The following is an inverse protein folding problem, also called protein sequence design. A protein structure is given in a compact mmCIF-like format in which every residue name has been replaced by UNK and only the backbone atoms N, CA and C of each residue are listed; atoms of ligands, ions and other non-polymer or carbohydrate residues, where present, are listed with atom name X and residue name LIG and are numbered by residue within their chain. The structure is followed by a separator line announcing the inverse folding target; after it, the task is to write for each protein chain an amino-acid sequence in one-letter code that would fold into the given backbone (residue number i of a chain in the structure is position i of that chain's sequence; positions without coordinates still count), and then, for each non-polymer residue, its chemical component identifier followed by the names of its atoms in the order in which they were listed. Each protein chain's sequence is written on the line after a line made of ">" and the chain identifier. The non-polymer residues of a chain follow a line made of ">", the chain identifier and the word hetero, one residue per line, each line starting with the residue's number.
data_IF_630009471844
#
_entry.id   IF_630009471844
#
_cell.length_a   1.000
_cell.length_b   1.000
_cell.length_c   1.000
_cell.angle_alpha   90.00
_cell.angle_beta   90.00
_cell.angle_gamma   90.00
#
_symmetry.space_group_name_H-M   'P 1'
#
loop_
_entity.id
_entity.type
_entity.pdbx_description
1 polymer ?
#
# COMPACT_ATOMS: atom_id res chain seq x y z
N UNK A 1 0.90 -5.54 25.88
CA UNK A 1 0.40 -5.68 24.27
C UNK A 1 0.89 -5.57 23.26
N UNK A 2 0.96 -6.58 22.09
CA UNK A 2 1.70 -6.63 21.17
C UNK A 2 0.72 -5.69 20.28
N UNK A 3 1.36 -4.18 20.15
CA UNK A 3 0.77 -3.58 18.61
C UNK A 3 1.35 -4.54 17.50
N UNK A 4 0.23 -5.05 17.40
CA UNK A 4 0.45 -5.64 16.10
C UNK A 4 0.69 -4.19 15.09
N UNK A 5 1.87 -3.36 15.07
CA UNK A 5 1.68 -2.63 13.94
C UNK A 5 1.91 -3.67 12.56
N UNK A 6 0.62 -3.26 12.35
CA UNK A 6 -0.31 -4.05 10.88
C UNK A 6 0.72 -3.00 9.65
N UNK A 7 1.64 -4.28 8.95
CA UNK A 7 2.55 -3.64 8.08
C UNK A 7 1.39 -2.43 7.26
N UNK A 8 2.05 -0.89 7.32
CA UNK A 8 0.93 -0.12 7.28
C UNK A 8 0.65 -0.70 5.11
N UNK A 9 -0.75 -1.68 5.03
CA UNK A 9 -0.79 -1.81 3.94
C UNK A 9 -1.10 -0.39 2.75
N UNK A 10 -0.64 0.56 3.30
CA UNK A 10 -0.83 1.83 2.73
C UNK A 10 0.31 1.89 1.81
N UNK A 11 0.01 2.39 0.87
CA UNK A 11 1.09 2.86 -0.69
C UNK A 11 2.23 3.72 0.30
N UNK A 12 3.25 3.40 0.75
CA UNK A 12 4.75 4.22 0.76
C UNK A 12 5.05 5.75 0.03
N UNK A 13 4.15 5.88 -0.77
CA UNK A 13 4.24 6.85 -1.53
C UNK A 13 3.35 7.89 -1.57
N UNK A 14 1.68 7.31 -1.34
CA UNK A 14 0.74 8.24 -1.37
C UNK A 14 0.45 8.38 0.47
N UNK A 15 1.04 7.63 1.15
CA UNK A 15 0.53 6.83 2.58
C UNK A 15 -1.14 6.81 2.72
N UNK A 16 -1.65 5.97 1.83
CA UNK A 16 -2.96 5.04 1.51
C UNK A 16 -4.33 5.89 0.96
N UNK A 17 -3.54 7.63 0.94
CA UNK A 17 -4.71 8.10 -0.24
C UNK A 17 -4.92 7.45 -1.49
N UNK A 18 -4.52 7.07 -2.00
CA UNK A 18 -4.01 6.33 -3.98
C UNK A 18 -3.43 7.49 -4.61
N UNK A 19 -3.46 8.95 -4.52
CA UNK A 19 -2.99 10.10 -4.93
C UNK A 19 -3.36 11.37 -4.33
N UNK A 20 -2.85 12.43 -5.01
CA UNK A 20 -2.90 13.66 -4.31
C UNK A 20 -3.35 14.75 -5.57
N UNK A 21 -3.91 15.24 -4.86
CA UNK A 21 -4.63 16.31 -5.52
C UNK A 21 -3.23 17.36 -6.34
N UNK A 22 -3.77 17.36 -7.74
CA UNK A 22 -3.11 18.02 -8.73
C UNK A 22 -3.31 19.27 -9.25
N UNK A 23 -2.94 20.47 -9.79
CA UNK A 23 -3.16 21.44 -9.91
C UNK A 23 -4.57 21.79 -10.82
N UNK A 24 -4.83 20.42 -11.43
CA UNK A 24 -6.36 20.46 -12.69
C UNK A 24 -6.84 19.42 -12.48
N UNK A 25 -6.41 18.72 -11.73
CA UNK A 25 -7.22 16.83 -11.58
C UNK A 25 -6.02 16.35 -10.41
N UNK A 26 -7.39 15.27 -10.35
CA UNK A 26 -6.37 14.24 -9.14
C UNK A 26 -5.02 12.96 -9.87
N UNK A 27 -4.11 13.67 -9.14
CA UNK A 27 -3.07 12.49 -9.61
C UNK A 27 -2.84 11.18 -8.79
N UNK A 28 -3.21 10.31 -9.62
CA UNK A 28 -3.20 8.87 -9.34
C UNK A 28 -2.33 8.47 -8.74
N UNK A 29 -2.11 8.09 -7.69
CA UNK A 29 -0.32 7.11 -7.30
C UNK A 29 0.08 6.17 -8.13
N UNK A 30 0.78 6.28 -9.35
CA UNK A 30 0.95 5.07 -10.61
C UNK A 30 1.55 3.59 -9.40
N UNK A 31 2.62 3.70 -8.19
CA UNK A 31 2.75 2.57 -7.71
C UNK A 31 1.79 1.83 -7.02
N UNK A 32 0.25 2.68 -6.59
CA UNK A 32 -0.06 1.71 -6.08
C UNK A 32 -1.78 1.74 -7.19
N UNK A 33 -1.11 2.42 -8.29
CA UNK A 33 -2.56 2.47 -8.90
C UNK A 33 -3.68 3.22 -8.70
N UNK A 34 -3.82 4.02 -7.86
CA UNK A 34 -5.23 4.74 -7.07
C UNK A 34 -5.60 3.82 -5.82
N UNK A 35 -5.39 2.41 -5.70
CA UNK A 35 -5.71 1.71 -4.34
C UNK A 35 -5.20 2.20 -2.79
N UNK A 36 -4.25 3.19 -3.18
CA UNK A 36 -3.89 3.40 -1.91
C UNK A 36 -3.07 2.45 -0.94
N UNK A 37 -3.10 1.34 -1.59
CA UNK A 37 -2.63 0.13 -0.82
C UNK A 37 -1.44 -0.04 -1.85
N UNK A 38 -0.45 -1.02 -0.82
CA UNK A 38 0.66 -1.28 -0.94
C UNK A 38 0.42 -2.55 -1.93
N UNK A 39 0.85 -2.79 -3.31
CA UNK A 39 0.98 -4.24 -3.68
C UNK A 39 1.56 -5.03 -3.89
N UNK A 40 2.51 -4.90 -2.55
CA UNK A 40 3.53 -6.13 -1.77
C UNK A 40 2.31 -6.88 -1.70
N UNK A 41 2.41 -8.06 -2.09
CA UNK A 41 2.63 -9.31 -2.08
C UNK A 41 1.51 -9.61 -0.20
N UNK A 42 1.21 -9.76 0.89
CA UNK A 42 1.02 -10.03 2.15
C UNK A 42 1.80 -11.05 2.82
N UNK A 43 2.36 -11.11 3.79
CA UNK A 43 3.76 -11.34 3.81
C UNK A 43 3.72 -12.69 4.26
N UNK A 44 2.34 -13.63 3.96
CA UNK A 44 1.92 -15.16 3.76
C UNK A 44 2.23 -15.57 2.62
N UNK A 45 1.92 -14.89 1.54
CA UNK A 45 2.21 -15.60 0.47
C UNK A 45 3.70 -16.18 0.30
N UNK A 46 4.92 -15.84 1.35
CA UNK A 46 6.04 -16.23 1.38
C UNK A 46 5.97 -17.24 2.47
N UNK A 47 4.94 -17.46 3.23
CA UNK A 47 5.21 -18.06 4.35
C UNK A 47 4.72 -19.47 4.24
N UNK A 48 4.04 -19.80 3.02
CA UNK A 48 4.05 -21.50 1.86
C UNK A 48 5.11 -22.14 1.31
N UNK A 49 6.53 -21.34 1.15
CA UNK A 49 7.52 -21.71 0.43
C UNK A 49 8.45 -22.42 1.11
N UNK A 50 8.15 -22.91 2.65
CA UNK A 50 8.84 -23.52 4.01
C UNK A 50 8.32 -24.94 3.93
N UNK A 51 7.84 -25.15 3.08
CA UNK A 51 7.34 -26.77 3.13
C UNK A 51 7.77 -28.02 2.75
#
# INVERSE_FOLDING_TARGET
>A
MQEQDVPDDECPMCGGVGGWPGLTEWVTCKPCKGTGKNMLPPPDAWADLDD
#
